data_IF_633650927904
#
_entry.id   IF_633650927904
#
_cell.length_a   1.000
_cell.length_b   1.000
_cell.length_c   1.000
_cell.angle_alpha   90.00
_cell.angle_beta   90.00
_cell.angle_gamma   90.00
#
_symmetry.space_group_name_H-M   'P 1'
#
loop_
_entity.id
_entity.type
_entity.pdbx_description
1 polymer ?
#
# COMPACT_ATOMS: atom_id res chain seq x y z
N UNK A 1 7.21 14.74 -49.97
CA UNK A 1 6.39 13.40 -50.07
C UNK A 1 5.66 13.26 -48.63
N UNK A 2 4.81 12.38 -48.31
CA UNK A 2 4.26 12.42 -47.21
C UNK A 2 4.48 10.90 -46.61
N UNK A 3 4.91 10.65 -45.74
CA UNK A 3 4.97 9.34 -45.18
C UNK A 3 4.36 9.15 -44.03
N UNK A 4 3.52 7.62 -44.34
CA UNK A 4 3.05 7.37 -43.24
C UNK A 4 3.31 6.06 -42.12
N UNK A 5 3.27 6.60 -41.32
CA UNK A 5 3.90 5.21 -40.21
C UNK A 5 2.81 5.21 -39.10
N UNK A 6 2.56 3.75 -38.99
CA UNK A 6 1.58 3.23 -38.37
C UNK A 6 2.21 2.85 -36.49
N UNK A 7 1.35 3.92 -35.49
CA UNK A 7 1.47 3.78 -34.12
C UNK A 7 0.10 3.53 -33.72
N UNK A 8 -0.01 3.48 -32.33
CA UNK A 8 -1.44 3.59 -32.28
C UNK A 8 -2.53 5.01 -32.22
N UNK A 9 -1.57 5.89 -32.86
CA UNK A 9 -2.15 7.21 -33.26
C UNK A 9 -1.34 7.23 -34.05
N UNK A 10 -1.94 7.56 -35.98
CA UNK A 10 -1.46 8.09 -37.08
C UNK A 10 -0.94 9.33 -36.53
N UNK A 11 0.72 10.03 -37.27
CA UNK A 11 1.67 10.79 -36.69
C UNK A 11 1.60 11.11 -38.55
N UNK A 12 1.75 12.10 -39.12
CA UNK A 12 1.90 13.37 -40.45
C UNK A 12 3.18 14.07 -40.08
N UNK A 13 4.12 13.27 -40.87
CA UNK A 13 5.86 14.25 -40.62
C UNK A 13 5.99 14.71 -42.23
N UNK A 14 6.43 15.73 -42.31
CA UNK A 14 6.81 16.49 -43.72
C UNK A 14 8.26 16.27 -43.97
N UNK A 15 8.36 15.46 -44.67
CA UNK A 15 9.97 14.89 -45.51
C UNK A 15 10.19 15.83 -46.30
N UNK A 16 11.51 16.11 -46.45
CA UNK A 16 12.47 17.18 -47.49
C UNK A 16 13.15 15.98 -47.91
N UNK A 17 13.70 16.20 -49.45
CA UNK A 17 14.14 15.51 -49.67
C UNK A 17 15.80 15.10 -49.43
N UNK A 18 16.02 15.66 -48.24
CA UNK A 18 17.36 15.63 -48.00
C UNK A 18 17.85 14.59 -46.87
N UNK A 19 16.46 14.41 -46.42
CA UNK A 19 16.46 13.51 -45.07
C UNK A 19 16.46 12.33 -45.25
N UNK A 20 17.46 11.08 -44.73
CA UNK A 20 17.17 9.73 -44.70
C UNK A 20 16.31 9.14 -43.92
N UNK A 21 15.89 8.04 -44.25
CA UNK A 21 15.10 6.60 -43.23
C UNK A 21 15.84 6.92 -41.83
N UNK A 22 16.67 7.14 -41.56
CA UNK A 22 17.57 7.05 -40.35
C UNK A 22 16.87 8.23 -39.60
N UNK A 23 17.34 9.41 -40.19
CA UNK A 23 16.68 10.74 -39.21
C UNK A 23 15.45 10.66 -39.32
N UNK A 24 14.39 9.96 -40.02
CA UNK A 24 12.88 10.27 -39.40
C UNK A 24 12.89 9.30 -38.48
N UNK A 25 13.69 7.90 -38.22
CA UNK A 25 13.31 7.28 -37.20
C UNK A 25 13.74 7.63 -35.62
N UNK A 26 14.98 8.56 -35.94
CA UNK A 26 15.63 9.19 -34.66
C UNK A 26 14.40 9.93 -33.83
N UNK A 27 13.88 11.11 -35.00
CA UNK A 27 12.63 12.01 -34.75
C UNK A 27 11.57 11.71 -34.04
N UNK A 28 10.72 10.18 -34.59
CA UNK A 28 10.13 9.50 -34.39
C UNK A 28 9.74 9.44 -32.60
N UNK A 29 11.34 8.54 -32.19
CA UNK A 29 11.39 8.39 -31.31
C UNK A 29 11.82 9.28 -29.85
N UNK A 30 12.01 10.55 -30.67
CA UNK A 30 12.13 11.42 -29.71
C UNK A 30 11.08 12.06 -29.05
N UNK A 31 10.13 12.17 -30.28
CA UNK A 31 8.68 13.00 -30.35
C UNK A 31 7.54 12.18 -29.39
N UNK A 32 8.25 10.40 -29.55
CA UNK A 32 7.02 9.85 -29.19
C UNK A 32 7.20 9.49 -27.35
N UNK A 33 9.16 9.17 -26.90
CA UNK A 33 9.04 9.32 -25.86
C UNK A 33 8.90 10.64 -24.97
N UNK A 34 9.61 11.49 -25.54
CA UNK A 34 8.78 13.19 -24.97
C UNK A 34 7.14 12.78 -24.28
N UNK A 35 6.18 12.50 -24.98
CA UNK A 35 4.97 12.81 -24.72
C UNK A 35 4.76 11.70 -24.08
N UNK A 36 5.33 10.36 -23.84
CA UNK A 36 5.22 9.71 -22.88
C UNK A 36 5.33 9.82 -21.36
N UNK A 37 6.70 10.43 -21.01
CA UNK A 37 7.04 10.85 -19.79
C UNK A 37 6.32 11.98 -19.37
N UNK A 38 5.11 12.10 -20.17
CA UNK A 38 4.42 13.73 -19.40
C UNK A 38 3.02 13.32 -18.45
N UNK A 39 2.58 12.31 -19.05
CA UNK A 39 1.23 11.52 -18.64
C UNK A 39 0.90 10.57 -17.37
N UNK A 40 1.99 10.69 -16.96
CA UNK A 40 2.48 9.44 -15.59
C UNK A 40 2.62 10.41 -14.30
N UNK A 41 2.22 11.60 -13.62
CA UNK A 41 2.30 12.66 -12.31
C UNK A 41 1.77 11.92 -11.20
N UNK A 42 1.59 10.48 -10.87
CA UNK A 42 0.54 10.27 -9.58
C UNK A 42 1.33 11.61 -8.71
N UNK A 43 0.17 11.74 -8.03
CA UNK A 43 0.56 13.01 -6.49
C UNK A 43 0.38 12.29 -5.43
N UNK A 44 1.19 12.23 -4.79
CA UNK A 44 1.54 11.44 -3.40
C UNK A 44 2.49 10.86 -3.26
N UNK A 45 3.59 11.80 -2.84
CA UNK A 45 5.38 11.28 -2.67
C UNK A 45 5.32 10.27 -1.57
N UNK A 46 6.01 9.09 -1.39
CA UNK A 46 6.09 8.49 -0.57
C UNK A 46 7.32 8.21 0.76
N UNK A 47 7.18 9.90 0.35
CA UNK A 47 8.36 10.50 1.11
C UNK A 47 7.74 10.42 2.68
N UNK A 48 6.59 10.48 3.50
CA UNK A 48 6.40 9.95 4.66
C UNK A 48 5.60 8.31 4.81
N UNK A 49 6.19 7.39 3.89
CA UNK A 49 5.96 6.12 4.19
C UNK A 49 7.19 6.12 5.36
N UNK A 50 6.43 5.15 6.18
CA UNK A 50 7.31 4.62 7.95
C UNK A 50 7.49 5.80 9.03
N UNK A 51 7.19 6.95 8.56
CA UNK A 51 7.22 8.32 9.48
C UNK A 51 6.89 7.83 10.90
N UNK A 52 5.46 7.57 11.11
CA UNK A 52 5.01 6.91 12.44
C UNK A 52 5.68 5.85 13.13
N UNK A 53 6.17 4.96 12.25
CA UNK A 53 6.97 3.20 12.79
C UNK A 53 8.15 3.70 13.13
N UNK A 54 9.05 5.22 13.07
CA UNK A 54 10.27 4.83 13.15
C UNK A 54 10.10 6.09 14.51
N UNK A 55 9.13 7.21 14.96
CA UNK A 55 9.08 7.66 15.63
C UNK A 55 9.06 7.25 16.91
N UNK A 56 8.14 6.11 16.90
CA UNK A 56 7.63 5.60 18.30
C UNK A 56 8.04 4.91 19.17
N UNK A 57 8.41 4.63 20.15
CA UNK A 57 9.62 4.57 20.61
C UNK A 57 9.49 2.70 20.65
N UNK A 58 10.68 1.91 20.58
CA UNK A 58 10.18 0.53 20.27
C UNK A 58 10.39 -0.14 22.15
N UNK A 59 9.18 -0.38 22.69
CA UNK A 59 9.24 -1.10 23.52
C UNK A 59 9.14 -2.79 23.54
N UNK A 60 10.03 -2.66 24.24
CA UNK A 60 10.22 -4.36 24.52
C UNK A 60 9.54 -4.99 24.64
N UNK A 61 9.36 -6.87 24.46
CA UNK A 61 8.25 -7.72 25.16
C UNK A 61 8.07 -7.92 26.61
N UNK A 62 7.80 -7.41 27.50
CA UNK A 62 7.64 -8.38 28.79
C UNK A 62 7.45 -9.49 28.78
N UNK A 63 8.58 -10.61 29.80
CA UNK A 63 8.47 -12.25 29.62
C UNK A 63 6.66 -11.93 30.21
N UNK A 64 5.53 -12.63 29.78
CA UNK A 64 4.39 -13.15 30.13
C UNK A 64 4.61 -14.75 30.62
N UNK A 65 3.91 -15.43 31.07
CA UNK A 65 3.51 -16.88 31.65
C UNK A 65 2.93 -17.30 30.32
N UNK A 66 3.31 -18.43 30.07
CA UNK A 66 2.72 -19.39 28.78
C UNK A 66 1.16 -19.28 29.22
N UNK A 67 0.44 -18.92 28.25
CA UNK A 67 -1.14 -19.24 28.26
C UNK A 67 -1.40 -20.56 28.12
N UNK A 68 -2.82 -21.15 28.98
CA UNK A 68 -3.08 -22.37 28.88
C UNK A 68 -3.92 -22.30 27.36
N UNK A 69 -3.56 -23.57 26.80
CA UNK A 69 -4.54 -23.87 25.32
C UNK A 69 -5.39 -25.12 25.52
N UNK A 70 -5.95 -25.12 24.70
CA UNK A 70 -7.19 -26.06 24.39
C UNK A 70 -8.19 -26.50 25.32
N UNK A 71 -8.61 -27.65 25.65
CA UNK A 71 -9.47 -27.72 26.92
C UNK A 71 -9.07 -26.95 28.37
N UNK A 72 -7.82 -26.79 28.77
CA UNK A 72 -7.74 -26.84 30.06
C UNK A 72 -8.21 -25.09 29.92
N UNK A 73 -7.76 -24.40 28.39
CA UNK A 73 -7.77 -22.70 28.77
C UNK A 73 -9.89 -22.57 29.03
N UNK A 74 -10.76 -23.49 27.93
CA UNK A 74 -12.00 -23.51 27.67
C UNK A 74 -12.26 -23.89 29.52
N UNK A 75 -11.83 -24.63 30.24
CA UNK A 75 -12.12 -24.82 31.84
C UNK A 75 -11.83 -23.44 32.55
N UNK A 76 -10.56 -22.76 32.37
CA UNK A 76 -10.56 -21.38 32.77
C UNK A 76 -11.46 -20.17 32.35
N UNK A 77 -11.67 -20.07 31.25
CA UNK A 77 -12.77 -19.41 30.91
C UNK A 77 -14.24 -19.30 31.57
N UNK A 78 -14.46 -20.85 31.46
CA UNK A 78 -15.76 -21.38 32.25
C UNK A 78 -16.29 -20.75 33.51
N UNK A 79 -14.87 -21.00 34.50
CA UNK A 79 -15.46 -20.78 36.02
C UNK A 79 -15.21 -19.55 36.27
N UNK A 80 -14.45 -18.55 35.51
CA UNK A 80 -13.89 -17.13 35.61
C UNK A 80 -15.22 -16.27 34.70
N UNK A 81 -16.66 -16.92 34.37
CA UNK A 81 -17.33 -16.30 33.48
C UNK A 81 -18.39 -16.82 34.35
N UNK A 82 -18.69 -17.74 34.82
CA UNK A 82 -19.87 -18.49 35.39
C UNK A 82 -20.02 -18.81 36.66
N UNK A 83 -19.05 -19.63 37.31
CA UNK A 83 -18.73 -19.53 38.42
C UNK A 83 -18.28 -19.00 39.57
N UNK A 84 -17.34 -18.24 39.12
CA UNK A 84 -16.74 -17.34 40.45
C UNK A 84 -17.35 -15.49 40.38
N UNK A 85 -17.97 -15.77 39.15
CA UNK A 85 -18.75 -14.28 39.01
C UNK A 85 -20.25 -14.19 39.92
N UNK A 86 -20.41 -13.39 40.97
CA UNK A 86 -21.11 -13.14 41.80
C UNK A 86 -22.28 -12.23 41.16
N UNK A 87 -23.31 -12.61 41.14
CA UNK A 87 -24.27 -11.28 40.49
C UNK A 87 -24.75 -10.07 41.59
N UNK A 88 -23.94 -9.23 40.78
CA UNK A 88 -23.96 -7.96 41.98
C UNK A 88 -24.98 -7.17 41.28
N UNK A 89 -25.91 -6.22 41.98
CA UNK A 89 -26.50 -5.13 41.53
C UNK A 89 -26.13 -3.85 40.76
N UNK A 90 -26.60 -3.37 39.44
CA UNK A 90 -25.98 -3.05 38.42
C UNK A 90 -25.52 -2.96 37.26
N UNK A 91 -24.49 -2.20 36.49
CA UNK A 91 -23.93 -2.54 35.60
C UNK A 91 -23.13 -3.59 35.59
N UNK A 92 -22.76 -4.55 34.57
CA UNK A 92 -21.63 -5.54 34.89
C UNK A 92 -20.58 -5.13 34.23
N UNK A 93 -19.82 -5.43 34.83
CA UNK A 93 -18.01 -4.69 34.80
C UNK A 93 -17.43 -5.64 33.35
N UNK A 94 -16.83 -5.18 32.44
CA UNK A 94 -16.18 -5.47 31.45
C UNK A 94 -14.97 -6.09 31.49
N UNK A 95 -14.66 -7.82 31.03
CA UNK A 95 -13.83 -8.28 31.18
C UNK A 95 -12.31 -7.61 31.11
N UNK A 96 -12.23 -6.10 30.33
CA UNK A 96 -11.06 -5.75 29.79
C UNK A 96 -11.12 -4.34 30.44
N UNK A 97 -12.03 -4.23 31.42
CA UNK A 97 -12.03 -2.39 32.14
C UNK A 97 -11.09 -1.95 33.34
N UNK A 98 -10.23 -0.46 32.69
CA UNK A 98 -9.04 -0.39 33.07
C UNK A 98 -9.53 1.10 34.38
N UNK A 99 -11.36 0.71 34.53
CA UNK A 99 -11.38 1.60 35.50
C UNK A 99 -11.16 1.22 37.18
#
# INVERSE_FOLDING_TARGET
>A
MQLFVRAQTLHTFQVSGLETVADIKVKYSTTVLWSANFFGKVHGSLARAGKVRGQTPKVDKQEKKKKKTGRAKRRIQYNRRFVNVVPTFGKKKGPNANS
#
